data_IF_189327130259
#
_entry.id   IF_189327130259
#
_cell.length_a   1.000
_cell.length_b   1.000
_cell.length_c   1.000
_cell.angle_alpha   90.00
_cell.angle_beta   90.00
_cell.angle_gamma   90.00
#
_symmetry.space_group_name_H-M   'P 1'
#
loop_
_entity.id
_entity.type
_entity.pdbx_description
1 polymer ?
#
# COMPACT_ATOMS: atom_id res chain seq x y z
N UNK A 1 -0.16 -28.07 24.27
CA UNK A 1 -0.57 -27.42 23.24
C UNK A 1 -0.58 -26.42 23.09
N UNK A 2 0.24 -25.13 23.33
CA UNK A 2 0.29 -24.31 23.54
C UNK A 2 -0.19 -23.02 22.09
N UNK A 3 -1.62 -22.48 22.83
CA UNK A 3 -2.70 -22.16 21.76
C UNK A 3 -2.02 -20.77 21.66
N UNK A 4 -1.39 -20.79 20.51
CA UNK A 4 -1.05 -19.29 19.83
C UNK A 4 -2.12 -18.34 19.90
N UNK A 5 -2.30 -17.46 20.31
CA UNK A 5 -3.26 -16.49 20.23
C UNK A 5 -2.55 -15.41 19.83
N UNK A 6 -2.73 -15.89 18.53
CA UNK A 6 -2.07 -14.39 17.39
C UNK A 6 -2.96 -13.17 18.34
N UNK A 7 -2.20 -12.45 18.91
CA UNK A 7 -2.67 -11.59 19.78
C UNK A 7 -3.54 -10.53 19.14
N UNK A 8 -4.67 -10.65 19.78
CA UNK A 8 -5.67 -9.83 18.72
C UNK A 8 -5.17 -8.16 18.45
N UNK A 9 -3.64 -7.60 19.25
CA UNK A 9 -2.75 -6.40 18.86
C UNK A 9 -2.76 -6.50 17.28
N UNK A 10 -2.10 -7.99 17.13
CA UNK A 10 -1.24 -8.09 15.64
C UNK A 10 -2.21 -8.09 13.88
N UNK A 11 -3.70 -8.10 14.86
CA UNK A 11 -4.81 -8.33 13.69
C UNK A 11 -5.06 -6.84 13.58
N UNK A 12 -5.49 -6.10 14.61
CA UNK A 12 -5.76 -4.75 14.31
C UNK A 12 -4.58 -3.89 14.49
N UNK A 13 -3.86 -4.01 14.00
CA UNK A 13 -2.22 -3.19 13.34
C UNK A 13 -2.22 -3.47 11.97
N UNK A 14 -2.55 -4.88 11.34
CA UNK A 14 -2.49 -4.95 10.32
C UNK A 14 -3.32 -4.30 9.16
N UNK A 15 -4.56 -4.27 10.25
CA UNK A 15 -5.86 -3.57 9.75
C UNK A 15 -5.85 -2.06 9.13
N UNK A 16 -5.20 -1.67 10.38
CA UNK A 16 -4.74 -0.35 10.20
C UNK A 16 -3.70 0.25 9.36
N UNK A 17 -2.88 -0.81 9.25
CA UNK A 17 -1.93 -0.43 8.27
C UNK A 17 -2.86 -0.89 6.54
N UNK A 18 -3.75 -1.93 6.36
CA UNK A 18 -3.92 -2.25 5.34
C UNK A 18 -5.30 -0.83 4.99
N UNK A 19 -5.80 -0.66 6.11
CA UNK A 19 -6.73 0.95 5.67
C UNK A 19 -6.07 2.16 5.71
N UNK A 20 -4.74 2.27 6.27
CA UNK A 20 -3.82 3.45 5.69
C UNK A 20 -3.14 3.30 4.17
N UNK A 21 -3.04 2.46 4.05
CA UNK A 21 -1.94 2.04 2.44
C UNK A 21 -3.02 2.03 1.47
N UNK A 22 -4.52 1.43 1.81
CA UNK A 22 -5.65 1.71 0.79
C UNK A 22 -5.98 3.22 0.89
N UNK A 23 -5.87 4.18 1.47
CA UNK A 23 -5.88 5.68 1.27
C UNK A 23 -4.85 6.29 0.51
N UNK A 24 -3.74 6.29 0.99
CA UNK A 24 -2.80 6.13 0.49
C UNK A 24 -2.72 5.74 -1.31
N UNK A 25 -3.61 4.83 -1.83
CA UNK A 25 -3.40 4.38 -2.89
C UNK A 25 -4.48 4.94 -3.92
N UNK A 26 -5.45 5.53 -2.94
CA UNK A 26 -6.50 5.76 -3.72
C UNK A 26 -6.25 7.44 -4.17
N UNK A 27 -5.79 8.01 -2.89
CA UNK A 27 -4.79 9.47 -2.70
C UNK A 27 -3.82 9.79 -4.35
N UNK A 28 -2.92 8.75 -4.54
CA UNK A 28 -2.02 8.63 -5.43
C UNK A 28 -2.81 8.29 -6.71
N UNK A 29 -3.75 7.68 -6.79
CA UNK A 29 -4.70 7.59 -7.96
C UNK A 29 -5.85 8.81 -8.53
N UNK A 30 -6.07 9.65 -7.58
CA UNK A 30 -7.09 10.47 -7.98
C UNK A 30 -5.59 11.79 -8.24
N UNK A 31 -4.94 11.76 -7.49
CA UNK A 31 -4.41 13.17 -7.75
C UNK A 31 -2.83 13.03 -8.32
N UNK A 32 -2.28 11.85 -7.92
CA UNK A 32 -0.72 11.25 -8.58
C UNK A 32 -0.57 10.69 -9.96
N UNK A 33 -2.01 10.30 -10.37
CA UNK A 33 -2.21 10.33 -12.07
C UNK A 33 -2.76 11.49 -12.50
N UNK A 34 -3.10 12.41 -12.17
CA UNK A 34 -4.03 13.91 -12.44
C UNK A 34 -1.94 14.63 -12.92
N UNK A 35 -1.31 14.63 -12.11
CA UNK A 35 0.15 14.88 -12.35
C UNK A 35 0.59 14.73 -13.19
N UNK A 36 0.89 13.42 -13.83
CA UNK A 36 0.99 12.64 -15.05
C UNK A 36 0.15 13.09 -16.37
N UNK A 37 -1.17 13.86 -15.84
CA UNK A 37 -1.81 14.10 -16.92
C UNK A 37 -1.30 15.08 -18.07
N UNK A 38 -0.46 15.50 -18.24
CA UNK A 38 0.09 15.98 -19.46
C UNK A 38 0.94 15.42 -19.89
N UNK A 39 1.25 14.09 -19.70
CA UNK A 39 2.66 13.19 -20.21
C UNK A 39 2.27 12.33 -21.57
N UNK A 40 2.66 12.74 -22.64
CA UNK A 40 2.60 12.18 -23.66
C UNK A 40 2.13 10.83 -24.25
N UNK A 41 2.56 9.60 -22.82
CA UNK A 41 1.87 8.01 -23.13
C UNK A 41 0.90 8.29 -22.00
N UNK A 42 -0.30 8.25 -21.95
CA UNK A 42 -1.37 8.29 -21.37
C UNK A 42 -1.11 6.30 -20.67
N UNK A 43 -0.59 5.63 -20.95
CA UNK A 43 -0.42 3.79 -20.60
C UNK A 43 0.94 4.30 -19.92
N UNK A 44 1.56 4.82 -19.93
CA UNK A 44 2.74 5.00 -18.87
C UNK A 44 2.68 5.41 -17.58
N UNK A 45 1.82 6.07 -17.64
CA UNK A 45 1.66 6.58 -16.44
C UNK A 45 0.24 5.65 -15.15
N UNK A 46 0.05 4.49 -16.02
CA UNK A 46 -0.56 3.57 -15.22
C UNK A 46 0.19 2.67 -15.39
N UNK A 47 1.55 1.79 -15.58
CA UNK A 47 2.53 1.44 -15.47
C UNK A 47 3.45 1.61 -14.18
N UNK A 48 3.76 2.98 -14.42
CA UNK A 48 4.02 3.47 -13.10
C UNK A 48 3.34 3.81 -12.07
N UNK A 49 2.33 4.13 -11.74
CA UNK A 49 1.28 3.94 -10.59
C UNK A 49 1.28 2.38 -10.10
N UNK A 50 1.56 1.42 -11.01
CA UNK A 50 1.10 0.07 -10.57
C UNK A 50 2.39 -0.40 -9.82
N UNK A 51 3.50 0.03 -10.81
CA UNK A 51 5.00 -0.20 -10.53
C UNK A 51 5.15 0.65 -8.83
N UNK A 52 4.34 1.66 -8.31
CA UNK A 52 4.23 2.73 -7.25
C UNK A 52 3.70 1.78 -6.08
N UNK A 53 2.64 1.15 -6.32
CA UNK A 53 1.34 0.39 -5.95
C UNK A 53 1.73 -0.70 -5.15
N UNK A 54 3.10 -1.28 -6.42
CA UNK A 54 3.66 -2.48 -5.54
C UNK A 54 5.12 -1.97 -4.70
N UNK A 55 5.86 -1.35 -5.22
CA UNK A 55 6.67 -0.82 -4.00
C UNK A 55 6.38 -0.61 -2.91
N UNK A 56 5.20 0.40 -2.75
CA UNK A 56 5.15 0.66 -1.93
C UNK A 56 4.21 -0.02 -0.73
N UNK A 57 3.69 -1.34 -1.38
CA UNK A 57 2.48 -2.51 -0.88
C UNK A 57 3.98 -3.44 0.16
N UNK A 58 5.40 -3.67 -0.55
CA UNK A 58 6.04 -4.62 -0.48
C UNK A 58 6.76 -4.18 0.41
N UNK A 59 6.73 -2.46 1.09
CA UNK A 59 7.48 -1.54 1.83
C UNK A 59 7.04 -1.89 3.25
N UNK A 60 5.63 -1.43 2.89
CA UNK A 60 4.43 -1.85 3.96
C UNK A 60 4.72 -3.77 4.76
N UNK A 61 4.86 -4.36 3.89
CA UNK A 61 4.28 -5.65 4.00
C UNK A 61 5.93 -6.00 4.94
N UNK A 62 7.03 -5.33 4.48
CA UNK A 62 8.32 -5.58 5.25
C UNK A 62 8.67 -4.50 6.39
N UNK A 63 7.92 -3.56 6.71
CA UNK A 63 7.20 -2.81 7.67
C UNK A 63 6.96 -3.45 9.13
N UNK A 64 6.11 -3.74 8.29
CA UNK A 64 4.70 -4.77 9.12
C UNK A 64 5.83 -6.41 9.66
N UNK A 65 6.34 -6.90 9.09
CA UNK A 65 7.23 -7.98 9.10
C UNK A 65 8.43 -7.69 10.26
N UNK A 66 8.91 -6.56 9.86
CA UNK A 66 9.74 -5.89 10.93
C UNK A 66 9.75 -6.11 12.23
N UNK A 67 8.45 -4.81 12.74
CA UNK A 67 7.69 -4.54 13.82
C UNK A 67 6.72 -5.11 14.36
N UNK A 68 5.90 -6.49 13.69
CA UNK A 68 5.21 -6.96 14.36
C UNK A 68 4.91 -8.15 14.48
#
# INVERSE_FOLDING_TARGET
MSEKTKSPVRHLVGLTAAVLALAVILWAWQDGLNFLNGTVFSELRYLAFAGFVVVFLTAVNKVMDRFF
#
